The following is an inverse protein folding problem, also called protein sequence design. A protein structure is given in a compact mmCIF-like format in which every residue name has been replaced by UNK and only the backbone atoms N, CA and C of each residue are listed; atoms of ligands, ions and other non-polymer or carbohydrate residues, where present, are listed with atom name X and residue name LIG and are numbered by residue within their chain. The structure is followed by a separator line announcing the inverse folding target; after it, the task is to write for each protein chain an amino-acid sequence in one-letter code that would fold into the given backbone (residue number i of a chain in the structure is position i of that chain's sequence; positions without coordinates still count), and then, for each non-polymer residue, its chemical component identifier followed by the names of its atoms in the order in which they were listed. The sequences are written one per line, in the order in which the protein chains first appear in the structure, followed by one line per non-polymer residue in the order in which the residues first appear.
data_IF_225463938152
#
_entry.id   IF_225463938152
#
_cell.length_a   1.000
_cell.length_b   1.000
_cell.length_c   1.000
_cell.angle_alpha   90.00
_cell.angle_beta   90.00
_cell.angle_gamma   90.00
#
_symmetry.space_group_name_H-M   'P 1'
#
loop_
_entity.id
_entity.type
_entity.pdbx_description
1 polymer ?
#
# COMPACT_ATOMS: atom_id res chain seq x y z
N UNK A 1 0.29 15.06 -24.51
CA UNK A 1 -0.32 16.64 -24.27
C UNK A 1 -1.42 16.68 -22.97
N UNK A 2 -2.28 15.50 -22.62
CA UNK A 2 -2.95 15.01 -21.55
C UNK A 2 -2.12 14.86 -20.18
N UNK A 3 -1.38 13.83 -20.82
CA UNK A 3 -0.16 13.42 -19.67
C UNK A 3 0.71 14.49 -19.06
N UNK A 4 1.09 15.48 -19.97
CA UNK A 4 1.76 16.47 -19.70
C UNK A 4 1.22 17.65 -18.58
N UNK A 5 -0.06 17.63 -18.94
CA UNK A 5 -1.04 18.64 -18.16
C UNK A 5 -1.39 17.66 -16.81
N UNK A 6 -1.76 16.82 -17.14
CA UNK A 6 -1.86 15.85 -15.72
C UNK A 6 -0.76 15.72 -14.61
N UNK A 7 1.05 16.24 -14.77
CA UNK A 7 2.10 15.95 -14.43
C UNK A 7 1.92 17.17 -13.65
N UNK A 8 1.73 18.47 -14.12
CA UNK A 8 1.94 19.87 -13.36
C UNK A 8 0.38 20.09 -12.63
N UNK A 9 -0.57 19.29 -12.54
CA UNK A 9 -1.34 19.10 -11.84
C UNK A 9 -1.17 18.07 -10.16
N UNK A 10 0.03 17.33 -10.56
CA UNK A 10 0.56 16.80 -9.07
C UNK A 10 0.64 17.56 -7.95
N UNK A 11 0.49 17.06 -6.33
CA UNK A 11 0.88 17.54 -6.22
C UNK A 11 2.31 17.26 -5.76
N UNK A 12 3.00 18.77 -5.17
CA UNK A 12 4.53 18.37 -4.66
C UNK A 12 4.79 16.99 -3.48
N UNK A 13 5.37 16.22 -3.78
CA UNK A 13 6.34 15.57 -2.78
C UNK A 13 6.05 15.91 -1.71
N UNK A 14 5.54 15.35 -0.23
CA UNK A 14 5.61 15.61 1.07
C UNK A 14 6.95 15.43 1.16
N UNK A 15 7.30 16.83 1.96
CA UNK A 15 8.75 16.57 2.53
C UNK A 15 9.15 15.90 3.95
N UNK A 16 8.80 15.18 4.16
CA UNK A 16 9.03 14.85 5.52
C UNK A 16 9.52 13.23 6.29
N UNK A 17 9.89 12.84 7.05
CA UNK A 17 10.94 11.86 7.67
C UNK A 17 9.54 10.85 7.62
N UNK A 18 9.52 9.84 6.95
CA UNK A 18 8.24 8.35 6.92
C UNK A 18 9.19 7.40 7.70
N UNK A 19 7.90 7.13 8.63
CA UNK A 19 8.92 5.67 9.37
C UNK A 19 9.02 4.51 8.38
N UNK A 20 9.71 3.96 8.55
CA UNK A 20 10.28 2.53 7.39
C UNK A 20 9.09 1.52 7.72
N UNK A 21 8.66 1.54 6.50
CA UNK A 21 7.84 0.25 6.62
C UNK A 21 8.56 -1.16 6.86
N UNK A 22 9.80 -1.33 5.47
CA UNK A 22 10.05 -2.35 6.35
C UNK A 22 11.05 -2.52 7.50
N UNK A 23 11.99 -1.71 7.85
CA UNK A 23 12.15 -1.93 9.29
C UNK A 23 10.89 -2.23 10.31
N UNK A 24 10.00 -1.83 10.31
CA UNK A 24 9.08 -1.81 11.04
C UNK A 24 8.76 -3.32 11.36
N UNK A 25 8.54 -3.79 10.20
CA UNK A 25 8.36 -5.63 10.19
C UNK A 25 9.88 -6.08 10.41
N UNK A 26 10.88 -5.58 10.31
CA UNK A 26 11.84 -6.40 10.64
C UNK A 26 12.83 -6.11 11.86
N UNK A 27 12.01 -5.06 12.99
CA UNK A 27 12.43 -5.02 14.05
C UNK A 27 12.20 -6.36 15.02
N UNK A 28 12.80 -5.87 16.29
CA UNK A 28 12.78 -7.36 17.25
C UNK A 28 11.20 -7.46 17.87
N UNK A 29 10.39 -8.43 18.14
CA UNK A 29 9.16 -8.81 18.21
C UNK A 29 9.13 -9.77 19.08
N UNK A 30 10.37 -10.38 19.59
CA UNK A 30 9.76 -11.48 20.74
C UNK A 30 10.09 -12.62 19.43
N UNK A 31 9.23 -13.61 19.65
CA UNK A 31 8.90 -14.97 18.96
C UNK A 31 7.81 -14.56 18.27
N UNK A 32 6.69 -13.33 18.32
CA UNK A 32 5.28 -13.00 17.77
C UNK A 32 5.48 -12.37 16.19
N UNK A 33 4.53 -13.09 15.34
CA UNK A 33 4.60 -12.29 14.14
C UNK A 33 4.02 -10.52 14.06
N UNK A 34 4.60 -9.69 13.65
CA UNK A 34 4.30 -8.54 12.83
C UNK A 34 2.81 -8.47 12.52
N UNK A 35 2.31 -7.19 12.49
CA UNK A 35 0.89 -6.95 12.50
C UNK A 35 0.70 -6.24 11.41
N UNK A 36 0.11 -6.17 10.34
CA UNK A 36 -0.30 -4.90 9.65
C UNK A 36 -1.77 -5.29 9.89
N UNK A 37 -2.18 -3.87 10.36
CA UNK A 37 -3.64 -3.73 10.27
C UNK A 37 -4.43 -2.79 9.43
N UNK A 38 -5.16 -3.70 9.01
CA UNK A 38 -6.07 -3.11 7.80
C UNK A 38 -7.47 -2.16 7.96
N UNK A 39 -7.39 -1.00 7.79
CA UNK A 39 -8.27 -0.06 7.42
C UNK A 39 -9.47 -0.37 6.41
N UNK A 40 -10.42 -0.88 6.16
CA UNK A 40 -11.14 -1.17 4.77
C UNK A 40 -12.63 -0.76 5.19
N UNK A 41 -13.69 0.11 4.44
CA UNK A 41 -14.90 0.36 4.58
C UNK A 41 -15.49 -0.48 3.66
N UNK A 42 -15.43 -1.38 2.81
CA UNK A 42 -16.37 -2.03 2.01
C UNK A 42 -14.93 -3.27 0.98
N UNK A 43 -15.93 -4.15 0.47
CA UNK A 43 -15.23 -4.92 -0.22
C UNK A 43 -16.21 -5.67 -1.46
N UNK A 44 -15.44 -6.13 -2.88
CA UNK A 44 -16.63 -6.59 -3.31
C UNK A 44 -17.36 -7.68 -2.96
N UNK A 45 -16.38 -8.75 -2.26
CA UNK A 45 -16.98 -9.94 -1.44
C UNK A 45 -18.28 -9.59 -0.05
N UNK A 46 -18.43 -8.28 0.33
CA UNK A 46 -18.64 -8.19 1.59
C UNK A 46 -19.60 -6.80 1.48
N UNK A 47 -19.32 -6.21 0.73
CA UNK A 47 -20.24 -4.77 0.36
C UNK A 47 -19.69 -3.52 1.84
N UNK A 48 -20.53 -3.03 1.95
CA UNK A 48 -19.92 -2.38 2.72
C UNK A 48 -20.05 -2.70 4.35
N UNK A 49 -19.19 -2.47 5.27
CA UNK A 49 -18.00 -2.81 5.97
C UNK A 49 -18.25 -2.29 7.49
N UNK A 50 -17.59 -0.91 7.34
CA UNK A 50 -17.37 -0.05 8.87
C UNK A 50 -17.46 1.35 8.35
N UNK A 51 -18.82 1.47 7.20
CA UNK A 51 -19.12 2.92 6.52
C UNK A 51 -18.74 4.34 7.64
N UNK A 52 -19.35 4.10 8.73
CA UNK A 52 -19.21 5.45 10.00
C UNK A 52 -17.63 5.46 10.33
N UNK A 53 -17.11 4.31 10.43
CA UNK A 53 -16.59 4.33 12.01
C UNK A 53 -15.08 5.02 11.19
N UNK A 54 -14.47 6.20 12.23
CA UNK A 54 -13.76 7.11 11.85
C UNK A 54 -12.08 6.44 11.81
N UNK A 55 -11.72 6.63 10.76
CA UNK A 55 -10.13 6.20 10.34
C UNK A 55 -9.04 6.33 11.52
N UNK A 56 -8.89 7.32 11.77
CA UNK A 56 -8.41 7.94 12.81
C UNK A 56 -8.58 7.49 13.86
N UNK A 57 -10.07 6.88 14.66
CA UNK A 57 -9.99 6.29 15.47
C UNK A 57 -9.85 4.60 15.27
N UNK A 58 -9.75 4.44 14.19
CA UNK A 58 -9.30 3.04 13.56
C UNK A 58 -8.12 2.77 13.94
N UNK A 59 -7.35 3.81 13.35
CA UNK A 59 -5.54 3.84 13.49
C UNK A 59 -5.11 4.10 15.28
N UNK A 60 -5.73 4.57 15.80
CA UNK A 60 -5.31 4.84 17.47
C UNK A 60 -5.54 3.36 17.97
N UNK A 61 -6.71 2.68 17.84
CA UNK A 61 -7.41 1.27 18.73
C UNK A 61 -6.21 0.18 17.73
N UNK A 62 -5.77 0.51 16.31
CA UNK A 62 -5.09 -0.70 16.01
C UNK A 62 -3.86 -0.60 16.45
N UNK A 63 -2.90 1.03 16.46
CA UNK A 63 -1.76 1.15 17.51
C UNK A 63 -1.48 0.65 19.06
N UNK A 64 -3.36 1.03 19.58
CA UNK A 64 -2.84 0.54 20.81
C UNK A 64 -3.08 -1.16 20.88
N UNK A 65 -3.41 -1.76 20.28
CA UNK A 65 -3.64 -3.42 19.91
C UNK A 65 -1.90 -4.07 19.43
N UNK A 66 -1.36 -2.77 19.35
CA UNK A 66 0.04 -3.44 19.11
C UNK A 66 0.63 -3.57 17.13
N UNK A 67 -0.68 -3.20 16.71
CA UNK A 67 -0.19 -3.24 14.99
C UNK A 67 1.17 -2.30 14.80
N UNK A 68 1.73 -3.11 13.69
CA UNK A 68 3.46 -2.62 13.40
C UNK A 68 3.12 -1.83 12.13
N UNK A 69 2.27 -2.02 12.15
CA UNK A 69 1.87 -1.39 10.55
C UNK A 69 0.70 -0.93 10.72
N UNK A 70 -0.10 -0.03 9.27
CA UNK A 70 -1.19 0.09 9.09
C UNK A 70 -1.17 0.35 7.60
N UNK A 71 -2.46 -0.99 6.98
CA UNK A 71 -2.61 -1.06 5.68
C UNK A 71 -4.27 -0.26 5.49
N UNK A 72 -4.05 0.84 4.29
CA UNK A 72 -5.28 2.00 4.15
C UNK A 72 -5.67 1.68 2.66
N UNK A 73 -6.82 1.67 2.47
CA UNK A 73 -7.52 1.09 1.67
C UNK A 73 -8.12 2.38 0.71
N UNK A 74 -7.55 2.93 -0.17
CA UNK A 74 -7.73 4.16 -0.95
C UNK A 74 -8.59 3.97 -1.94
N UNK A 75 -8.62 3.12 -2.33
CA UNK A 75 -9.35 2.75 -3.91
C UNK A 75 -10.83 3.80 -3.77
N UNK A 76 -11.32 4.22 -4.48
CA UNK A 76 -12.92 4.65 -3.95
C UNK A 76 -13.97 3.68 -4.31
N UNK A 77 -13.79 3.13 -5.73
CA UNK A 77 -14.70 2.53 -6.31
C UNK A 77 -15.84 1.20 -5.29
N UNK A 78 -14.93 0.21 -5.10
CA UNK A 78 -15.02 -0.73 -4.68
C UNK A 78 -14.74 -1.27 -3.13
N UNK A 79 -13.61 -0.41 -3.04
CA UNK A 79 -13.07 -0.44 -1.59
C UNK A 79 -13.85 0.83 -0.35
N UNK A 80 -14.52 1.94 -1.02
CA UNK A 80 -14.92 3.00 -0.91
C UNK A 80 -13.61 4.37 0.01
N UNK A 81 -12.84 3.60 -0.70
CA UNK A 81 -11.26 4.33 0.20
C UNK A 81 -11.63 5.90 -0.11
N UNK A 82 -9.61 6.28 0.20
CA UNK A 82 -9.73 7.67 -0.29
C UNK A 82 -8.00 8.01 -0.03
N UNK A 83 -6.98 8.68 -0.48
CA UNK A 83 -5.83 9.27 -0.26
C UNK A 83 -6.20 10.10 0.66
N UNK A 84 -7.06 10.68 1.07
CA UNK A 84 -7.37 11.23 2.52
C UNK A 84 -6.97 10.82 3.74
N UNK A 85 -7.31 9.36 3.68
CA UNK A 85 -7.13 8.40 4.94
C UNK A 85 -5.95 8.25 5.19
N UNK A 86 -5.13 8.53 3.97
CA UNK A 86 -3.76 8.07 4.82
C UNK A 86 -3.03 9.28 5.73
N UNK A 87 -3.53 10.36 5.40
CA UNK A 87 -3.49 11.22 6.47
C UNK A 87 -4.13 11.47 7.55
N UNK A 88 -5.62 11.14 7.83
CA UNK A 88 -6.17 11.11 9.34
C UNK A 88 -5.73 10.29 9.88
N UNK A 89 -5.23 9.20 9.20
CA UNK A 89 -4.32 7.52 9.83
C UNK A 89 -2.94 7.73 10.21
N UNK A 90 -2.30 8.87 9.85
CA UNK A 90 -1.04 9.27 10.31
C UNK A 90 -0.61 9.60 11.93
N UNK A 91 -1.82 10.23 12.60
CA UNK A 91 -1.50 10.73 14.05
C UNK A 91 -0.89 9.27 15.02
N UNK A 92 -0.81 8.00 15.00
CA UNK A 92 -0.47 7.35 15.70
C UNK A 92 1.31 7.11 15.38
N UNK A 93 1.89 7.40 13.93
CA UNK A 93 3.10 7.52 13.72
C UNK A 93 3.49 5.85 13.02
N UNK A 94 2.69 5.19 12.75
CA UNK A 94 3.06 3.99 12.40
C UNK A 94 3.31 3.75 11.15
N UNK A 95 3.81 3.23 10.24
CA UNK A 95 4.31 2.96 8.65
C UNK A 95 2.84 2.89 8.25
N UNK A 96 2.83 3.72 6.81
CA UNK A 96 0.87 3.34 6.70
C UNK A 96 1.64 2.65 4.90
N UNK A 97 0.84 1.48 4.60
CA UNK A 97 0.61 1.02 3.53
C UNK A 97 -0.47 1.85 2.63
N UNK A 98 -0.30 2.34 1.87
CA UNK A 98 -1.29 2.24 0.60
C UNK A 98 -1.09 1.38 -0.13
N UNK A 99 -3.06 0.66 -0.06
CA UNK A 99 -3.01 -0.39 -0.32
C UNK A 99 -4.53 0.34 -2.15
N UNK A 100 -4.06 -0.28 -2.84
CA UNK A 100 -4.34 0.39 -3.56
C UNK A 100 -4.27 -0.56 -5.31
N UNK A 101 -4.93 0.00 -5.91
CA UNK A 101 -3.99 -0.49 -7.83
C UNK A 101 -3.68 0.19 -8.20
N UNK A 102 -2.40 -0.18 -8.10
CA UNK A 102 -1.15 0.92 -8.45
C UNK A 102 -0.38 0.06 -9.83
N UNK A 103 -0.27 0.93 -10.99
CA UNK A 103 0.00 0.34 -12.11
C UNK A 103 0.95 1.82 -13.13
N UNK A 104 0.59 3.20 -12.32
CA UNK A 104 1.18 3.89 -13.38
C UNK A 104 1.55 4.96 -12.28
N UNK A 105 2.59 5.53 -12.96
CA UNK A 105 3.83 6.62 -12.51
C UNK A 105 3.10 7.97 -11.76
N UNK A 106 2.35 8.21 -12.16
CA UNK A 106 1.31 9.49 -11.81
C UNK A 106 0.41 8.53 -9.88
N UNK A 107 0.47 7.70 -9.68
CA UNK A 107 0.13 6.65 -8.45
C UNK A 107 1.20 7.22 -7.68
N UNK A 108 2.36 6.57 -8.64
CA UNK A 108 3.40 6.50 -7.77
C UNK A 108 3.74 8.02 -6.94
N UNK A 109 3.42 9.22 -7.78
CA UNK A 109 3.77 10.53 -7.62
C UNK A 109 2.94 11.27 -6.61
N UNK A 110 1.83 10.54 -6.69
CA UNK A 110 0.35 11.15 -5.84
C UNK A 110 0.64 10.46 -4.54
N UNK A 111 1.06 9.23 -4.19
CA UNK A 111 1.31 8.72 -3.43
C UNK A 111 2.41 9.56 -2.15
N UNK A 112 3.55 9.94 -3.31
CA UNK A 112 4.68 10.75 -2.38
C UNK A 112 4.26 11.89 -1.99
N UNK A 113 3.11 12.70 -2.28
CA UNK A 113 2.28 13.86 -1.63
C UNK A 113 1.45 13.38 -0.75
N UNK A 114 1.89 12.19 0.18
CA UNK A 114 0.93 11.58 1.42
C UNK A 114 1.34 11.34 1.89
N UNK A 115 1.49 11.07 3.72
CA UNK A 115 2.15 10.34 4.41
C UNK A 115 2.32 9.03 4.34
N UNK A 116 2.42 8.31 3.53
CA UNK A 116 2.32 6.25 3.24
C UNK A 116 3.92 6.45 3.22
N UNK A 117 4.16 5.14 3.91
CA UNK A 117 5.38 5.04 3.96
C UNK A 117 5.84 3.75 2.69
N UNK A 118 4.53 3.32 2.36
CA UNK A 118 4.65 2.17 1.54
C UNK A 118 3.58 2.26 0.43
N UNK A 119 3.53 1.80 -0.76
CA UNK A 119 2.75 1.30 -1.66
C UNK A 119 2.89 -0.08 -1.87
N UNK A 120 1.40 -0.67 -2.33
CA UNK A 120 1.33 -1.58 -3.51
C UNK A 120 1.60 -1.62 -4.86
N UNK A 121 2.33 -2.48 -4.80
CA UNK A 121 2.82 -3.07 -6.75
C UNK A 121 1.59 -4.21 -6.83
N UNK A 122 0.87 -5.07 -7.63
CA UNK A 122 0.30 -6.18 -7.90
C UNK A 122 1.15 -6.86 -9.15
N UNK A 123 1.41 -8.01 -9.20
CA UNK A 123 2.61 -8.60 -10.32
C UNK A 123 1.65 -8.37 -11.60
N UNK A 124 0.45 -8.74 -11.40
CA UNK A 124 -0.71 -9.27 -12.26
C UNK A 124 -1.48 -8.22 -13.07
N UNK A 125 -0.93 -6.80 -12.47
CA UNK A 125 -1.36 -5.85 -12.97
C UNK A 125 -0.43 -5.02 -13.46
N UNK A 126 1.07 -5.14 -13.04
CA UNK A 126 2.40 -4.81 -14.21
C UNK A 126 3.00 -6.40 -14.64
N UNK A 127 2.69 -7.01 -15.57
CA UNK A 127 3.29 -7.98 -15.56
C UNK A 127 4.54 -7.92 -16.40
N UNK A 128 5.15 -6.96 -16.48
CA UNK A 128 5.77 -6.70 -17.03
C UNK A 128 7.18 -6.20 -15.65
N UNK A 129 8.40 -7.35 -15.66
CA UNK A 129 9.38 -6.62 -15.17
C UNK A 129 9.92 -5.23 -15.31
N UNK A 130 10.03 -4.87 -15.99
CA UNK A 130 10.46 -3.64 -16.08
C UNK A 130 9.55 -2.26 -16.01
N UNK A 131 8.69 -2.83 -16.18
CA UNK A 131 7.94 -1.65 -15.50
C UNK A 131 7.61 -1.74 -14.07
N UNK A 132 7.53 -3.16 -13.29
CA UNK A 132 7.05 -2.81 -11.93
C UNK A 132 8.27 -2.43 -11.44
N UNK A 133 9.74 -2.52 -11.70
CA UNK A 133 10.83 -2.03 -11.13
C UNK A 133 11.00 -0.61 -11.29
N UNK A 134 10.36 0.06 -12.25
CA UNK A 134 10.41 1.21 -12.49
C UNK A 134 9.30 2.16 -11.80
N UNK A 135 8.10 1.51 -11.22
CA UNK A 135 7.16 2.09 -10.01
C UNK A 135 8.12 1.83 -8.79
N UNK A 136 8.67 0.60 -8.63
CA UNK A 136 9.72 0.49 -7.15
C UNK A 136 10.46 1.73 -7.19
N UNK A 137 11.58 1.60 -7.98
CA UNK A 137 12.66 2.48 -7.97
C UNK A 137 12.04 3.81 -7.96
N UNK A 138 10.88 4.34 -8.35
CA UNK A 138 9.88 5.89 -8.56
C UNK A 138 9.82 5.99 -6.65
N UNK A 139 9.31 4.97 -6.35
CA UNK A 139 8.72 4.84 -4.91
C UNK A 139 9.70 5.15 -4.07
N UNK A 140 10.87 4.20 -4.12
CA UNK A 140 12.16 4.62 -3.05
C UNK A 140 12.54 5.52 -3.48
N UNK A 141 12.84 6.25 -4.43
CA UNK A 141 13.27 8.02 -4.68
C UNK A 141 12.73 8.67 -3.97
N UNK A 142 11.49 8.53 -3.50
CA UNK A 142 10.41 9.37 -2.70
C UNK A 142 10.79 8.94 -1.03
N UNK A 143 11.50 7.58 -0.76
CA UNK A 143 11.64 7.00 0.72
C UNK A 143 10.13 6.66 0.91
N UNK A 144 9.40 5.52 0.39
CA UNK A 144 8.45 4.92 0.03
C UNK A 144 8.99 3.75 -0.12
N UNK A 145 8.85 2.80 0.88
CA UNK A 145 8.91 0.73 0.47
C UNK A 145 7.72 0.87 -0.51
N UNK A 146 8.18 -0.18 -1.77
CA UNK A 146 7.08 -1.04 -2.59
C UNK A 146 6.92 -2.19 -1.97
N UNK A 147 5.85 -2.97 -1.68
CA UNK A 147 5.44 -3.92 -1.29
C UNK A 147 4.77 -4.60 -2.57
N UNK A 148 4.90 -5.71 -3.13
CA UNK A 148 5.23 -6.24 -4.24
C UNK A 148 4.47 -7.82 -3.82
N UNK A 149 2.73 -7.63 -4.32
CA UNK A 149 2.27 -8.71 -4.18
C UNK A 149 2.19 -9.69 -5.27
N UNK A 150 2.43 -11.13 -4.98
CA UNK A 150 2.30 -12.34 -5.75
C UNK A 150 0.85 -13.33 -5.28
N UNK A 151 0.97 -14.08 -5.94
CA UNK A 151 -0.52 -14.84 -6.09
C UNK A 151 0.33 -16.52 -6.05
N UNK A 152 1.40 -16.37 -7.46
CA UNK A 152 1.86 -18.11 -7.49
C UNK A 152 3.59 -17.45 -7.41
N UNK A 153 4.40 -18.78 -7.88
CA UNK A 153 5.62 -18.81 -8.36
C UNK A 153 6.31 -17.81 -9.67
N UNK A 154 5.00 -18.22 -10.54
CA UNK A 154 5.59 -17.55 -11.98
C UNK A 154 5.53 -15.67 -11.76
N UNK A 155 5.17 -15.11 -10.82
CA UNK A 155 4.70 -13.86 -10.37
C UNK A 155 5.82 -13.61 -9.13
N UNK A 156 6.45 -14.77 -8.35
CA UNK A 156 7.19 -14.28 -7.40
C UNK A 156 8.80 -14.00 -8.62
N UNK A 157 8.91 -15.20 -9.47
CA UNK A 157 9.70 -14.89 -10.41
C UNK A 157 10.16 -13.12 -10.96
N UNK A 158 9.02 -12.76 -11.01
CA UNK A 158 8.69 -11.52 -11.75
C UNK A 158 9.11 -10.63 -10.64
N UNK A 159 8.21 -10.73 -9.15
CA UNK A 159 8.90 -9.85 -8.03
C UNK A 159 10.03 -9.52 -8.15
N UNK A 160 10.89 -10.86 -7.80
CA UNK A 160 12.53 -11.16 -7.87
C UNK A 160 13.02 -10.38 -8.83
N UNK A 161 13.11 -10.66 -9.93
CA UNK A 161 13.58 -9.87 -11.26
C UNK A 161 13.50 -8.59 -11.38
N UNK A 162 12.40 -7.75 -10.80
CA UNK A 162 11.88 -6.01 -10.54
C UNK A 162 13.04 -5.72 -9.50
N UNK A 163 13.55 -6.74 -8.52
CA UNK A 163 14.57 -6.30 -7.44
C UNK A 163 13.58 -5.76 -6.26
N UNK A 164 12.39 -7.07 -6.01
CA UNK A 164 11.51 -6.71 -4.76
C UNK A 164 12.19 -6.78 -3.52
N UNK A 165 12.33 -6.15 -2.25
CA UNK A 165 12.33 -6.41 -1.11
C UNK A 165 11.61 -6.73 -0.10
N UNK A 166 10.50 -6.52 -0.42
CA UNK A 166 9.57 -6.71 0.76
C UNK A 166 8.02 -7.86 -0.65
N UNK A 167 8.03 -8.80 -0.01
CA UNK A 167 7.25 -9.57 -0.66
C UNK A 167 5.43 -9.56 0.51
N UNK A 168 4.17 -10.39 -0.40
CA UNK A 168 3.59 -10.04 0.15
C UNK A 168 2.56 -11.00 -1.20
N UNK A 169 2.39 -12.15 -0.08
CA UNK A 169 1.89 -13.30 -0.90
C UNK A 169 0.05 -13.47 -0.62
N UNK A 170 -0.34 -12.85 -1.50
CA UNK A 170 -2.26 -12.90 -1.43
C UNK A 170 -2.83 -14.43 -1.58
N UNK A 171 -3.31 -14.59 -0.63
CA UNK A 171 -3.90 -16.41 -0.34
C UNK A 171 -5.63 -16.42 -1.06
N UNK A 172 -5.74 -15.17 -1.63
CA UNK A 172 -6.94 -15.44 -2.37
C UNK A 172 -7.01 -15.01 -3.81
N UNK A 173 -7.04 -16.03 -4.39
CA UNK A 173 -7.38 -16.00 -5.84
C UNK A 173 -8.38 -14.56 -6.65
N UNK A 174 -7.65 -13.95 -7.50
CA UNK A 174 -8.11 -13.04 -7.86
C UNK A 174 -9.04 -12.95 -8.93
N UNK A 175 -8.93 -13.89 -9.57
CA UNK A 175 -9.95 -14.44 -10.65
C UNK A 175 -11.55 -15.35 -10.10
N UNK A 176 -11.15 -15.89 -8.85
CA UNK A 176 -12.27 -17.22 -8.15
C UNK A 176 -12.37 -16.28 -7.07
N UNK A 177 -11.99 -15.41 -6.19
CA UNK A 177 -12.78 -14.68 -5.24
C UNK A 177 -12.14 -15.67 -3.89
N UNK A 178 -11.83 -17.12 -4.28
CA UNK A 178 -11.90 -17.70 -2.94
C UNK A 178 -10.40 -17.94 -2.59
N UNK A 179 -9.90 -18.32 -1.48
CA UNK A 179 -9.17 -18.56 -0.38
C UNK A 179 -8.67 -20.21 -0.37
N UNK A 180 -7.29 -20.27 -0.66
CA UNK A 180 -6.21 -21.54 -1.12
C UNK A 180 -6.29 -21.56 0.83
#
# INVERSE_FOLDING_TARGET
LRQLEYINMLPLPLRIERPSFLNALCAPNGNRPHVIAEFKRASPSRGDILMDFPPEEAAKQYAEAGASCLSVLTEETYFKGTLGYLKRMSAPGLPLLRKDFIFDRLQVAATAATPASALLLIVRLTPDAALLRSLREQAEAHGIDAVVEIFDEADLALARDSGARIIQVNARDLDTLQVD
#
